data_IF_541914671019
#
_entry.id   IF_541914671019
#
_cell.length_a   1.000
_cell.length_b   1.000
_cell.length_c   1.000
_cell.angle_alpha   90.00
_cell.angle_beta   90.00
_cell.angle_gamma   90.00
#
_symmetry.space_group_name_H-M   'P 1'
#
loop_
_entity.id
_entity.type
_entity.pdbx_description
1 polymer ?
#
# COMPACT_ATOMS: atom_id res chain seq x y z
N UNK A 1 -4.92 -2.39 -13.22
CA UNK A 1 -5.64 -1.09 -12.72
C UNK A 1 -5.13 -0.24 -11.53
N UNK A 2 -4.61 0.66 -12.15
CA UNK A 2 -4.25 1.88 -10.68
C UNK A 2 -5.19 1.73 -9.90
N UNK A 3 -5.17 2.33 -8.39
CA UNK A 3 -5.88 2.13 -7.35
C UNK A 3 -7.21 1.20 -6.67
N UNK A 4 -6.38 -0.17 -7.53
CA UNK A 4 -7.53 -1.12 -6.87
C UNK A 4 -6.36 -1.95 -6.01
N UNK A 5 -6.95 -2.67 -5.07
CA UNK A 5 -6.46 -3.50 -3.75
C UNK A 5 -5.30 -4.63 -4.50
N UNK A 6 -5.14 -5.13 -5.44
CA UNK A 6 -4.27 -5.85 -6.06
C UNK A 6 -3.58 -5.06 -7.18
N UNK A 7 -3.00 -3.88 -7.48
CA UNK A 7 -2.06 -3.17 -7.49
C UNK A 7 -1.46 -2.91 -6.21
N UNK A 8 -1.99 -1.86 -5.23
CA UNK A 8 -1.83 -1.63 -4.09
C UNK A 8 -0.49 -2.49 -3.45
N UNK A 9 -1.29 -4.07 -3.23
CA UNK A 9 -0.68 -4.91 -2.78
C UNK A 9 0.29 -5.38 -3.53
N UNK A 10 0.34 -5.81 -4.92
CA UNK A 10 1.49 -5.68 -5.64
C UNK A 10 2.83 -4.73 -5.23
N UNK A 11 2.21 -4.03 -5.40
CA UNK A 11 3.18 -2.70 -5.44
C UNK A 11 4.20 -2.34 -3.55
N UNK A 12 3.34 -3.00 -2.70
CA UNK A 12 4.14 -3.31 -1.22
C UNK A 12 4.75 -4.67 -1.25
N UNK A 13 4.32 -5.74 -2.10
CA UNK A 13 4.88 -6.94 -1.70
C UNK A 13 6.54 -6.73 -2.52
N UNK A 14 6.42 -5.96 -4.02
CA UNK A 14 7.14 -5.64 -4.80
C UNK A 14 8.32 -4.34 -3.87
N UNK A 15 8.05 -3.87 -2.92
CA UNK A 15 8.75 -2.85 -2.53
C UNK A 15 9.60 -3.49 -1.18
N UNK A 16 8.77 -4.73 -1.10
CA UNK A 16 9.61 -5.19 0.46
C UNK A 16 10.35 -6.12 -0.34
N UNK A 17 10.07 -6.91 -1.34
CA UNK A 17 10.93 -7.72 -1.96
C UNK A 17 12.11 -7.43 -2.17
N UNK A 18 12.06 -5.77 -2.65
CA UNK A 18 13.38 -5.23 -3.22
C UNK A 18 14.41 -4.49 -1.60
N UNK A 19 13.28 -4.28 -1.04
CA UNK A 19 14.12 -3.27 0.23
C UNK A 19 14.74 -4.78 0.91
N UNK A 20 14.38 -5.96 0.76
CA UNK A 20 15.36 -7.10 1.53
C UNK A 20 16.53 -7.45 0.86
N UNK A 21 16.53 -6.95 -0.06
CA UNK A 21 17.59 -6.59 -1.54
C UNK A 21 18.60 -5.73 -0.70
N UNK A 22 18.79 -4.30 -0.17
CA UNK A 22 18.78 -3.14 -0.13
C UNK A 22 19.50 -2.53 1.55
N UNK A 23 20.60 -2.08 1.51
CA UNK A 23 21.21 -1.44 3.02
C UNK A 23 20.13 -0.31 3.26
N UNK A 24 18.68 0.49 2.93
CA UNK A 24 17.82 1.01 3.65
C UNK A 24 16.39 0.91 3.18
N UNK A 25 16.18 -0.36 4.08
CA UNK A 25 14.82 -0.36 3.53
C UNK A 25 13.91 0.76 4.34
N UNK A 26 12.67 1.07 2.98
CA UNK A 26 11.66 2.37 2.85
C UNK A 26 10.53 1.28 4.01
N UNK A 27 10.36 1.83 5.30
CA UNK A 27 9.31 1.20 5.79
C UNK A 27 8.31 1.02 5.15
N UNK A 28 6.87 0.48 5.18
CA UNK A 28 5.46 0.18 4.99
C UNK A 28 4.64 1.19 4.89
N UNK A 29 5.05 2.06 5.70
CA UNK A 29 4.81 3.33 5.86
C UNK A 29 4.79 4.39 4.99
N UNK A 30 6.34 3.95 5.07
CA UNK A 30 6.96 5.61 3.79
C UNK A 30 6.34 5.17 2.68
N UNK A 31 6.27 3.74 2.22
CA UNK A 31 5.70 3.44 1.25
C UNK A 31 3.95 3.78 1.09
N UNK A 32 3.32 3.17 1.69
CA UNK A 32 1.70 3.79 2.09
C UNK A 32 1.74 5.51 2.02
N UNK A 33 2.49 6.29 2.40
CA UNK A 33 2.88 8.11 2.32
C UNK A 33 2.87 7.93 0.93
N UNK A 34 3.77 7.44 0.14
CA UNK A 34 4.26 7.67 -1.02
C UNK A 34 2.94 7.69 -2.17
N UNK A 35 2.15 6.41 -1.79
CA UNK A 35 1.00 5.84 -2.86
C UNK A 35 -0.25 7.11 -2.35
N UNK A 36 -0.33 7.06 -1.21
CA UNK A 36 -1.28 8.46 -1.04
C UNK A 36 -0.92 9.66 -1.52
N UNK A 37 0.76 10.20 -2.13
CA UNK A 37 0.82 11.22 -2.57
C UNK A 37 0.81 11.52 -3.65
N UNK A 38 0.97 9.63 -4.58
CA UNK A 38 0.32 9.37 -6.02
C UNK A 38 -0.75 9.74 -6.27
N UNK A 39 -2.23 9.00 -5.48
CA UNK A 39 -3.62 9.28 -5.26
C UNK A 39 -4.09 10.59 -5.22
N UNK A 40 -2.98 11.46 -4.33
CA UNK A 40 -3.81 12.92 -4.86
C UNK A 40 -3.31 13.60 -5.90
N UNK A 41 -2.02 12.91 -6.76
CA UNK A 41 -2.07 13.92 -7.96
C UNK A 41 -2.51 13.46 -9.17
N UNK A 42 -3.35 12.36 -9.01
CA UNK A 42 -4.01 11.82 -10.03
C UNK A 42 -5.00 12.71 -10.38
N UNK A 43 -5.49 12.76 -11.83
CA UNK A 43 -6.44 13.90 -12.60
C UNK A 43 -7.18 13.07 -12.71
N UNK A 44 -8.06 12.69 -11.48
CA UNK A 44 -9.73 11.99 -11.50
C UNK A 44 -10.53 13.07 -10.55
N UNK A 45 -11.60 12.29 -10.58
CA UNK A 45 -12.40 12.87 -9.71
C UNK A 45 -12.27 12.71 -8.21
N UNK A 46 -12.84 13.32 -7.28
CA UNK A 46 -12.45 13.18 -5.23
C UNK A 46 -12.66 12.09 -5.22
N UNK A 47 -14.36 11.62 -5.63
CA UNK A 47 -15.04 10.33 -5.28
C UNK A 47 -13.88 8.90 -5.79
N UNK A 48 -13.57 9.46 -7.13
CA UNK A 48 -12.70 8.17 -7.44
C UNK A 48 -11.38 7.99 -6.45
N UNK A 49 -10.67 8.95 -6.21
CA UNK A 49 -9.83 9.07 -5.54
C UNK A 49 -9.84 8.32 -3.76
N UNK A 50 -10.97 8.98 -3.31
CA UNK A 50 -11.98 8.34 -2.19
C UNK A 50 -11.75 6.29 -2.16
N UNK A 51 -12.01 6.09 -3.20
CA UNK A 51 -12.08 4.43 -3.27
C UNK A 51 -10.73 4.36 -3.80
N UNK A 52 -9.64 4.82 -4.08
CA UNK A 52 -8.47 4.72 -4.04
C UNK A 52 -7.61 4.42 -2.77
N UNK A 53 -7.79 5.93 -1.82
CA UNK A 53 -7.38 5.38 -0.50
C UNK A 53 -8.20 4.54 0.54
N UNK A 54 -9.52 4.00 0.18
CA UNK A 54 -9.56 2.95 0.71
C UNK A 54 -9.49 2.13 0.36
N UNK A 55 -8.92 1.33 -0.57
CA UNK A 55 -8.41 0.48 -1.38
C UNK A 55 -7.08 0.56 -1.48
N UNK A 56 -6.44 0.99 -0.67
CA UNK A 56 -5.02 1.62 -0.46
C UNK A 56 -4.66 1.21 1.35
N UNK A 57 -5.48 2.17 2.22
CA UNK A 57 -5.86 1.22 3.43
C UNK A 57 -6.19 -0.25 3.49
N UNK A 58 -7.03 -0.98 2.52
CA UNK A 58 -7.02 -2.17 2.66
C UNK A 58 -5.89 -3.10 2.01
N UNK A 59 -5.54 -2.72 1.00
CA UNK A 59 -4.07 -3.36 1.10
C UNK A 59 -2.75 -3.07 2.06
N UNK A 60 -2.74 -2.11 2.76
CA UNK A 60 -1.85 -1.79 3.33
C UNK A 60 -2.16 -3.03 5.02
N UNK A 61 -3.03 -2.96 5.53
CA UNK A 61 -3.75 -4.11 6.53
C UNK A 61 -3.15 -5.64 6.21
N UNK A 62 -3.87 -5.45 4.56
CA UNK A 62 -3.67 -7.16 4.54
C UNK A 62 -2.33 -7.71 4.51
N UNK A 63 -1.55 -6.44 3.74
CA UNK A 63 0.06 -6.72 3.67
C UNK A 63 1.01 -6.51 5.28
N UNK A 64 0.51 -5.95 5.73
CA UNK A 64 1.06 -5.89 7.41
C UNK A 64 0.63 -7.45 8.00
N UNK A 65 -0.72 -7.59 7.92
CA UNK A 65 -1.06 -8.84 8.80
C UNK A 65 -0.36 -10.49 8.24
N UNK A 66 -0.09 -10.40 6.45
CA UNK A 66 0.27 -10.81 5.78
C UNK A 66 2.22 -11.35 6.38
N UNK A 67 2.88 -10.02 6.58
CA UNK A 67 3.86 -10.13 7.59
C UNK A 67 4.16 -10.26 8.76
N UNK A 68 3.63 -9.83 9.12
CA UNK A 68 3.47 -10.29 10.94
C UNK A 68 2.97 -10.92 11.52
N UNK A 69 2.38 -11.67 10.74
CA UNK A 69 0.77 -12.88 10.90
C UNK A 69 -0.44 -12.01 11.09
N UNK A 70 -1.39 -12.20 11.14
CA UNK A 70 -2.88 -11.91 12.43
C UNK A 70 -2.49 -12.00 13.74
N UNK A 71 -2.47 -10.36 14.09
CA UNK A 71 -3.24 -10.71 15.38
C UNK A 71 -4.30 -10.87 15.71
N UNK A 72 -4.53 -12.49 15.93
CA UNK A 72 -5.81 -13.11 16.19
C UNK A 72 -6.12 -12.08 17.46
N UNK A 73 -6.84 -11.17 17.23
CA UNK A 73 -8.28 -10.24 18.34
C UNK A 73 -8.93 -11.78 18.32
N UNK A 74 -8.59 -12.22 19.32
CA UNK A 74 -9.50 -13.19 19.67
C UNK A 74 -10.87 -12.76 20.47
#
# INVERSE_FOLDING_TARGET
MFGTVGYFRNYFNTAIMNNLSLESPDSLEVIYGLLGNEIKRQDVAEEVKTDYYLNLEKAYKLTKEQLFGMEEEE
#
